data_IF_860168908169
#
_entry.id   IF_860168908169
#
_cell.length_a   1.000
_cell.length_b   1.000
_cell.length_c   1.000
_cell.angle_alpha   90.00
_cell.angle_beta   90.00
_cell.angle_gamma   90.00
#
_symmetry.space_group_name_H-M   'P 1'
#
loop_
_entity.id
_entity.type
_entity.pdbx_description
1 polymer ?
#
# COMPACT_ATOMS: atom_id res chain seq x y z
N UNK A 1 -27.51 -14.44 10.43
CA UNK A 1 -26.41 -14.13 10.74
C UNK A 1 -25.68 -13.34 9.81
N UNK A 2 -25.17 -12.43 10.59
CA UNK A 2 -24.52 -11.01 10.11
C UNK A 2 -23.25 -11.51 9.51
N UNK A 3 -23.82 -11.46 7.77
CA UNK A 3 -22.74 -11.51 6.73
C UNK A 3 -21.99 -10.71 7.12
N UNK A 4 -20.70 -11.60 7.06
CA UNK A 4 -19.32 -10.79 7.22
C UNK A 4 -19.30 -9.80 6.01
N UNK A 5 -18.92 -8.44 5.87
CA UNK A 5 -19.19 -7.98 4.49
C UNK A 5 -17.89 -8.66 4.27
N UNK A 6 -17.40 -9.12 3.36
CA UNK A 6 -16.11 -9.76 2.76
C UNK A 6 -16.22 -8.60 1.39
N UNK A 7 -14.51 -8.24 1.24
CA UNK A 7 -14.41 -7.44 -0.53
C UNK A 7 -12.70 -8.79 -0.58
N UNK A 8 -13.19 -8.59 -2.15
CA UNK A 8 -11.90 -9.37 -2.54
C UNK A 8 -11.11 -7.93 -3.21
N UNK A 9 -9.60 -8.14 -2.35
CA UNK A 9 -8.98 -7.02 -2.45
C UNK A 9 -7.64 -7.49 -3.89
N UNK A 10 -6.59 -6.66 -4.56
CA UNK A 10 -5.69 -7.25 -5.13
C UNK A 10 -4.76 -6.37 -5.03
N UNK A 11 -3.39 -6.69 -4.70
CA UNK A 11 -2.42 -5.24 -4.36
C UNK A 11 -1.47 -5.01 -5.35
N UNK A 12 -1.69 -4.15 -5.97
CA UNK A 12 -1.10 -3.30 -7.17
C UNK A 12 0.88 -3.28 -6.90
N UNK A 13 1.83 -3.20 -7.60
CA UNK A 13 2.95 -3.15 -7.31
C UNK A 13 3.76 -2.44 -8.55
N UNK A 14 4.49 -1.72 -8.04
CA UNK A 14 5.47 -0.57 -8.75
C UNK A 14 5.54 -0.45 -10.58
N UNK A 15 5.03 -2.17 -10.62
CA UNK A 15 5.84 -2.68 -12.19
C UNK A 15 4.62 -2.56 -12.94
N UNK A 16 3.23 -2.16 -12.22
CA UNK A 16 2.25 -2.21 -12.91
C UNK A 16 1.54 -4.11 -11.95
N UNK A 17 2.35 -4.98 -11.90
CA UNK A 17 1.22 -6.54 -11.67
C UNK A 17 1.02 -6.04 -10.13
N UNK A 18 0.15 -7.40 -10.02
CA UNK A 18 -0.82 -7.53 -8.90
C UNK A 18 -0.58 -8.93 -8.52
N UNK A 19 -0.51 -8.75 -6.89
CA UNK A 19 -0.81 -9.82 -5.76
C UNK A 19 -1.90 -9.99 -5.65
N UNK A 20 -2.47 -11.64 -5.60
CA UNK A 20 -4.29 -11.74 -5.22
C UNK A 20 -4.92 -11.76 -6.60
N UNK A 21 -6.52 -11.76 -6.61
CA UNK A 21 -7.29 -11.12 -5.19
C UNK A 21 -7.20 -12.09 -3.99
N UNK A 22 -7.58 -11.58 -3.20
CA UNK A 22 -7.61 -12.09 -1.49
C UNK A 22 -9.15 -11.90 -0.97
N UNK A 23 -9.37 -12.65 -0.12
CA UNK A 23 -10.88 -12.05 0.48
C UNK A 23 -10.60 -11.53 1.64
N UNK A 24 -11.06 -10.47 2.48
CA UNK A 24 -10.83 -9.69 3.45
C UNK A 24 -12.33 -9.19 4.16
N UNK A 25 -12.75 -9.86 5.67
CA UNK A 25 -13.44 -9.10 6.15
C UNK A 25 -13.25 -7.67 6.50
N UNK A 26 -14.52 -6.72 6.37
CA UNK A 26 -14.38 -5.35 6.81
C UNK A 26 -13.93 -4.98 8.50
N UNK A 27 -13.33 -6.57 9.16
CA UNK A 27 -12.73 -6.14 10.58
C UNK A 27 -11.41 -6.28 10.06
N UNK A 28 -10.75 -6.76 8.90
CA UNK A 28 -9.33 -6.95 8.85
C UNK A 28 -8.45 -5.65 8.61
N UNK A 29 -7.53 -5.80 9.59
CA UNK A 29 -6.90 -4.43 9.48
C UNK A 29 -5.85 -4.05 8.79
N UNK A 30 -5.53 -3.11 7.98
CA UNK A 30 -4.46 -2.61 7.33
C UNK A 30 -3.39 -3.42 7.32
N UNK A 31 -2.77 -3.41 8.96
CA UNK A 31 -1.80 -4.17 9.65
C UNK A 31 -1.47 -5.84 8.71
N UNK A 32 -2.82 -6.33 9.11
CA UNK A 32 -2.82 -7.45 8.36
C UNK A 32 -3.02 -7.79 6.80
N UNK A 33 -3.49 -6.99 6.50
CA UNK A 33 -2.91 -6.62 5.01
C UNK A 33 -1.14 -6.77 4.14
N UNK A 34 -0.79 -5.84 4.87
CA UNK A 34 0.71 -5.78 4.56
C UNK A 34 1.31 -6.59 5.52
N UNK A 35 1.12 -7.63 6.31
CA UNK A 35 1.69 -8.57 6.38
C UNK A 35 1.52 -9.75 5.60
N UNK A 36 0.68 -9.83 5.11
CA UNK A 36 0.00 -10.66 4.07
C UNK A 36 0.76 -10.44 2.37
N UNK A 37 1.55 -9.01 2.41
CA UNK A 37 1.56 -8.47 0.82
C UNK A 37 3.41 -8.70 1.81
N UNK A 38 4.13 -8.65 2.35
CA UNK A 38 5.21 -9.30 2.82
C UNK A 38 5.40 -10.67 2.21
N UNK A 39 4.60 -11.22 2.75
CA UNK A 39 4.11 -12.66 2.69
C UNK A 39 4.20 -13.38 1.12
N UNK A 40 3.45 -12.67 0.43
CA UNK A 40 2.98 -13.29 -0.20
C UNK A 40 3.91 -12.78 -1.58
N UNK A 41 5.03 -12.03 -1.36
CA UNK A 41 5.70 -11.08 -2.06
C UNK A 41 6.77 -11.73 -3.29
N UNK A 42 6.19 -11.45 -4.73
CA UNK A 42 7.10 -12.12 -5.67
C UNK A 42 8.23 -12.20 -5.81
N UNK A 43 9.04 -13.71 -6.29
CA UNK A 43 10.30 -13.94 -6.22
C UNK A 43 11.00 -12.90 -7.53
N UNK A 44 12.09 -12.61 -7.71
CA UNK A 44 12.57 -11.71 -8.52
C UNK A 44 12.21 -10.49 -8.98
N UNK A 45 11.68 -9.81 -8.08
CA UNK A 45 11.37 -8.08 -7.80
C UNK A 45 12.88 -7.37 -7.24
N UNK A 46 12.88 -6.40 -7.82
CA UNK A 46 14.44 -5.79 -7.99
C UNK A 46 14.45 -5.04 -6.35
N UNK A 47 13.08 -4.95 -5.90
CA UNK A 47 12.82 -4.02 -4.45
C UNK A 47 11.89 -4.95 -3.91
N UNK A 48 11.90 -5.70 -2.48
CA UNK A 48 11.80 -6.63 -2.01
C UNK A 48 11.21 -5.90 -0.29
N UNK A 49 10.09 -5.76 0.04
CA UNK A 49 10.16 -5.36 1.81
C UNK A 49 10.27 -6.32 2.99
N UNK A 50 11.07 -5.80 3.33
CA UNK A 50 11.90 -6.88 4.59
C UNK A 50 11.17 -6.85 6.00
N UNK A 51 9.95 -6.26 5.86
CA UNK A 51 9.35 -6.04 6.83
C UNK A 51 8.30 -4.99 6.70
N UNK A 52 6.76 -5.08 7.53
CA UNK A 52 5.57 -4.61 7.87
C UNK A 52 6.06 -3.10 6.99
N UNK A 53 6.56 -2.05 8.07
CA UNK A 53 6.48 -0.80 8.28
C UNK A 53 7.12 -0.10 7.06
N UNK A 54 8.10 -0.96 6.13
CA UNK A 54 8.56 -0.93 4.28
C UNK A 54 7.89 -0.69 3.55
N UNK A 55 6.18 -0.76 4.20
CA UNK A 55 4.61 -1.19 3.07
C UNK A 55 4.08 0.27 3.40
N UNK A 56 3.89 1.18 2.26
CA UNK A 56 2.59 1.74 2.28
C UNK A 56 1.56 1.53 1.40
N UNK A 57 0.30 1.33 2.22
CA UNK A 57 -0.78 0.84 1.08
C UNK A 57 -1.96 2.03 1.13
N UNK A 58 -1.60 1.95 0.02
CA UNK A 58 -2.77 3.11 -0.44
C UNK A 58 -3.98 2.44 -1.53
N UNK A 59 -5.03 3.08 -1.10
CA UNK A 59 -6.68 3.34 -1.44
C UNK A 59 -7.20 4.99 -1.66
N UNK A 60 -8.09 4.55 -2.89
CA UNK A 60 -8.88 5.86 -3.58
C UNK A 60 -7.97 6.87 -3.31
N UNK A 61 -6.35 6.89 -3.23
CA UNK A 61 -5.31 8.23 -3.14
C UNK A 61 -5.16 8.46 -2.14
N UNK A 62 -5.53 7.58 -0.98
CA UNK A 62 -4.85 7.79 0.32
C UNK A 62 -4.46 6.72 1.25
N UNK A 63 -3.26 6.73 1.61
CA UNK A 63 -2.18 6.21 2.60
C UNK A 63 -3.04 5.62 3.62
N UNK A 64 -3.07 4.23 3.65
CA UNK A 64 -3.74 3.76 4.89
C UNK A 64 -3.39 3.71 6.11
N UNK A 65 -3.47 3.85 7.46
CA UNK A 65 -3.39 3.63 8.66
C UNK A 65 -2.58 2.14 9.25
N UNK A 66 -2.01 1.18 9.99
CA UNK A 66 -2.03 0.41 10.36
C UNK A 66 -3.32 -0.03 11.37
N UNK A 67 -3.39 0.82 12.01
CA UNK A 67 -4.79 0.45 13.17
C UNK A 67 -6.19 0.45 12.66
N UNK A 68 -6.31 0.60 11.16
CA UNK A 68 -7.74 1.19 10.94
C UNK A 68 -8.61 -0.25 10.11
N UNK A 69 -9.23 -0.17 9.77
CA UNK A 69 -9.78 -1.59 9.36
C UNK A 69 -10.56 -1.51 8.01
N UNK A 70 -10.56 -2.69 7.28
CA UNK A 70 -11.09 -2.39 5.65
C UNK A 70 -11.66 -1.58 5.46
N UNK A 71 -13.48 -2.31 6.44
CA UNK A 71 -14.39 -0.82 6.15
C UNK A 71 -14.49 0.11 6.87
N UNK A 72 -13.33 0.51 7.09
CA UNK A 72 -12.91 2.40 7.61
C UNK A 72 -12.24 2.71 6.52
N UNK A 73 -11.76 1.67 5.70
CA UNK A 73 -10.89 2.36 4.49
C UNK A 73 -11.72 2.71 3.35
N UNK A 74 -12.93 1.95 3.51
CA UNK A 74 -13.90 2.25 2.51
C UNK A 74 -14.39 3.71 2.36
N UNK A 75 -14.37 3.77 1.05
CA UNK A 75 -14.65 5.64 0.45
C UNK A 75 -16.06 5.24 -0.23
N UNK A 76 -17.21 6.60 0.29
CA UNK A 76 -18.05 6.63 -0.11
C UNK A 76 -18.66 5.89 -1.89
N UNK A 77 -18.02 6.33 -2.40
CA UNK A 77 -17.70 6.24 -3.51
C UNK A 77 -16.74 5.53 -4.44
N UNK A 78 -16.06 4.51 -4.00
CA UNK A 78 -15.20 4.00 -4.00
C UNK A 78 -15.07 2.78 -4.74
N UNK A 79 -16.45 1.98 -3.93
CA UNK A 79 -17.25 0.94 -4.36
C UNK A 79 -18.32 0.84 -5.16
N UNK A 80 -18.49 1.97 -6.26
CA UNK A 80 -19.28 1.94 -7.33
C UNK A 80 -20.39 0.97 -7.97
N UNK A 81 -18.66 0.05 -8.30
CA UNK A 81 -18.75 -1.44 -9.12
C UNK A 81 -18.50 -2.52 -7.49
N UNK A 82 -19.27 -3.28 -7.33
CA UNK A 82 -19.04 -4.24 -6.42
C UNK A 82 -18.06 -5.24 -7.09
N UNK A 83 -16.64 -5.06 -7.07
CA UNK A 83 -15.68 -5.96 -7.97
C UNK A 83 -15.07 -5.81 -6.75
N UNK A 84 -13.49 -5.78 -7.44
CA UNK A 84 -12.05 -6.05 -6.94
C UNK A 84 -11.78 -4.56 -6.04
N UNK A 85 -11.45 -4.57 -5.20
CA UNK A 85 -11.08 -3.24 -4.84
C UNK A 85 -9.20 -3.61 -4.89
N UNK A 86 -8.85 -2.45 -5.58
CA UNK A 86 -7.16 -2.65 -6.02
C UNK A 86 -6.69 -1.35 -5.21
N UNK A 87 -5.25 -2.35 -4.69
CA UNK A 87 -4.61 -1.14 -3.17
C UNK A 87 -3.55 -1.25 -3.75
N UNK A 88 -2.94 0.15 -4.32
CA UNK A 88 -1.58 0.28 -4.56
C UNK A 88 -0.61 0.17 -3.57
N UNK A 89 0.43 -0.72 -3.69
CA UNK A 89 1.64 -0.77 -2.20
C UNK A 89 3.04 -0.51 -3.18
N UNK A 90 3.46 0.66 -2.21
CA UNK A 90 4.59 1.28 -1.77
C UNK A 90 5.49 0.73 -1.05
N UNK A 91 6.68 0.00 -1.79
CA UNK A 91 7.80 0.02 -0.84
C UNK A 91 8.62 1.38 -0.62
N UNK A 92 9.35 1.90 0.51
CA UNK A 92 9.79 2.59 1.02
C UNK A 92 10.55 1.84 2.32
N UNK A 93 12.02 1.52 1.64
CA UNK A 93 12.84 0.94 2.65
C UNK A 93 13.59 1.90 3.91
N UNK A 94 12.91 1.20 5.05
CA UNK A 94 13.67 2.13 5.92
C UNK A 94 15.26 2.32 5.89
N UNK A 95 15.23 3.70 6.04
CA UNK A 95 16.96 4.13 6.31
C UNK A 95 17.72 3.49 7.04
N UNK A 96 18.50 2.87 7.15
CA UNK A 96 18.96 2.42 8.22
C UNK A 96 20.00 3.45 8.40
N UNK A 97 20.16 3.76 9.94
CA UNK A 97 20.72 4.40 10.66
C UNK A 97 22.61 4.23 10.69
N UNK A 98 22.90 4.46 9.38
CA UNK A 98 23.98 4.33 9.27
C UNK A 98 25.17 5.33 9.76
N UNK A 99 25.14 5.19 11.24
CA UNK A 99 26.31 5.54 12.05
C UNK A 99 27.24 5.74 10.98
N UNK A 100 28.19 6.74 9.87
CA UNK A 100 29.40 7.23 9.78
C UNK A 100 29.38 8.02 8.76
N UNK A 101 30.05 9.25 9.09
CA UNK A 101 29.79 10.35 8.01
C UNK A 101 30.60 10.18 7.11
N UNK A 102 29.70 10.77 5.57
CA UNK A 102 30.16 12.09 4.82
C UNK A 102 28.97 12.91 4.80
N UNK A 103 29.07 14.06 4.82
CA UNK A 103 28.31 14.93 4.40
C UNK A 103 28.16 14.66 2.58
N UNK A 104 27.00 14.72 2.13
CA UNK A 104 26.87 15.11 0.87
C UNK A 104 25.76 16.23 1.10
N UNK A 105 26.06 17.59 0.92
CA UNK A 105 25.19 18.46 0.74
C UNK A 105 24.79 18.12 -0.55
N UNK A 106 23.52 18.10 -1.01
CA UNK A 106 22.84 17.79 -2.02
C UNK A 106 21.25 18.28 -1.72
N UNK A 107 21.00 19.50 -1.31
CA UNK A 107 19.70 20.49 -2.00
C UNK A 107 18.47 19.19 -2.44
N UNK A 108 17.87 19.26 -1.55
CA UNK A 108 16.33 18.13 -2.91
C UNK A 108 16.21 19.72 -3.57
N UNK A 109 16.25 19.33 -4.75
CA UNK A 109 15.63 20.08 -5.91
C UNK A 109 14.58 19.77 -6.13
N UNK A 110 13.55 20.70 -5.23
CA UNK A 110 12.20 20.61 -5.83
C UNK A 110 11.46 20.07 -7.27
N UNK A 111 11.49 18.96 -7.60
CA UNK A 111 10.69 18.51 -8.56
C UNK A 111 9.03 19.52 -8.44
N UNK A 112 9.25 20.24 -8.57
CA UNK A 112 7.51 20.32 -8.40
C UNK A 112 6.86 20.42 -9.87
N UNK A 113 6.01 19.42 -10.33
CA UNK A 113 5.23 18.92 -11.04
C UNK A 113 4.00 19.68 -10.87
N UNK A 114 3.61 20.86 -12.34
CA UNK A 114 2.68 21.41 -12.32
C UNK A 114 1.09 20.76 -13.32
N UNK A 115 0.22 19.95 -12.66
CA UNK A 115 -0.55 19.34 -13.37
C UNK A 115 -1.73 20.38 -13.39
N UNK A 116 -1.93 21.31 -14.08
CA UNK A 116 -3.38 22.38 -14.61
C UNK A 116 -4.47 21.73 -14.68
N UNK A 117 -5.52 22.12 -14.60
CA UNK A 117 -6.84 21.53 -15.64
C UNK A 117 -6.70 22.78 -16.80
N UNK A 118 -7.14 22.44 -18.00
CA UNK A 118 -7.40 23.32 -19.04
C UNK A 118 -9.03 23.34 -18.93
#
# INVERSE_FOLDING_TARGET
MPEEDLVDIKFRLYDGSDIGPFRYSSTSTVDMLKQRIVSDWPRGKTITPKAVNEIKLISSGRVLDNNKTVGQCRTPFGEAAGGVIIMHVVVQPSLAKTKTEKKIDKSPKKIVCSCSIM
#
